data_IF_743935405057
#
_entry.id   IF_743935405057
#
_cell.length_a   1.000
_cell.length_b   1.000
_cell.length_c   1.000
_cell.angle_alpha   90.00
_cell.angle_beta   90.00
_cell.angle_gamma   90.00
#
_symmetry.space_group_name_H-M   'P 1'
#
loop_
_entity.id
_entity.type
_entity.pdbx_description
1 polymer ?
#
# COMPACT_ATOMS: atom_id res chain seq x y z
N UNK A 1 23.51 4.24 26.35
CA UNK A 1 22.84 4.87 25.42
C UNK A 1 22.90 4.36 23.64
N UNK A 2 21.48 3.67 23.33
CA UNK A 2 21.28 3.11 22.09
C UNK A 2 21.93 3.78 21.09
N UNK A 3 23.03 3.12 20.38
CA UNK A 3 23.51 4.29 19.28
C UNK A 3 22.82 3.67 17.98
N UNK A 4 21.27 3.03 17.62
CA UNK A 4 20.70 2.41 17.05
C UNK A 4 20.37 3.61 16.06
N UNK A 5 20.87 4.02 14.38
CA UNK A 5 20.24 5.10 13.89
C UNK A 5 18.99 4.44 13.49
N UNK A 6 17.68 5.02 14.00
CA UNK A 6 15.94 4.85 13.71
C UNK A 6 16.03 4.78 11.90
N UNK A 7 15.38 3.70 11.68
CA UNK A 7 15.17 3.13 10.46
C UNK A 7 13.56 3.09 10.46
N UNK A 8 13.40 4.04 9.53
CA UNK A 8 11.80 4.45 9.00
C UNK A 8 11.62 4.59 7.59
N UNK A 9 10.59 4.77 7.14
CA UNK A 9 10.53 5.61 5.78
C UNK A 9 8.33 5.69 5.78
N UNK A 10 8.19 6.92 5.22
CA UNK A 10 6.89 7.27 4.87
C UNK A 10 6.97 7.65 3.42
N UNK A 11 6.23 6.94 2.71
CA UNK A 11 5.95 7.03 1.00
C UNK A 11 4.11 7.35 1.07
N UNK A 12 4.44 7.75 -0.27
CA UNK A 12 2.63 8.25 -0.59
C UNK A 12 2.71 7.62 -2.10
N UNK A 13 1.28 7.34 -2.64
CA UNK A 13 0.78 7.11 -4.04
C UNK A 13 0.24 8.58 -4.09
N UNK A 14 0.86 9.29 -5.47
CA UNK A 14 0.45 10.23 -6.34
C UNK A 14 -0.58 10.03 -7.47
N UNK A 15 -1.13 8.94 -8.05
CA UNK A 15 -1.75 8.28 -8.82
C UNK A 15 -2.72 7.22 -8.50
N UNK A 16 -3.96 7.60 -9.37
CA UNK A 16 -4.59 6.39 -9.45
C UNK A 16 -4.43 5.45 -10.08
N UNK A 17 -5.15 4.01 -9.47
CA UNK A 17 -4.55 2.92 -10.15
C UNK A 17 -5.80 2.08 -10.07
N UNK A 18 -6.29 1.23 -10.92
CA UNK A 18 -7.23 0.62 -11.30
C UNK A 18 -6.59 -1.16 -11.48
N UNK A 19 -7.11 -2.04 -10.83
CA UNK A 19 -7.19 -3.41 -10.97
C UNK A 19 -7.79 -4.14 -12.77
N UNK A 20 -6.77 -4.71 -12.72
CA UNK A 20 -6.74 -5.07 -13.98
C UNK A 20 -7.37 -6.56 -14.36
N UNK A 21 -7.62 -7.26 -13.21
CA UNK A 21 -7.83 -9.10 -13.40
C UNK A 21 -8.53 -9.04 -11.93
N UNK A 22 -9.07 -10.15 -12.45
CA UNK A 22 -10.05 -10.86 -11.05
C UNK A 22 -9.45 -11.63 -10.56
N UNK A 23 -9.04 -11.77 -8.98
CA UNK A 23 -8.59 -12.67 -8.13
C UNK A 23 -6.98 -12.84 -8.37
N UNK A 24 -6.37 -11.89 -9.31
CA UNK A 24 -4.69 -11.74 -9.05
C UNK A 24 -4.47 -10.51 -8.79
N UNK A 25 -3.66 -10.40 -7.56
CA UNK A 25 -2.52 -9.35 -7.13
C UNK A 25 -1.98 -8.12 -7.92
N UNK A 26 -2.56 -7.22 -7.53
CA UNK A 26 -1.79 -6.39 -8.41
C UNK A 26 -0.55 -5.21 -7.47
N UNK A 27 1.06 -5.17 -7.68
CA UNK A 27 1.43 -4.59 -6.91
C UNK A 27 0.46 -3.15 -7.11
N UNK A 28 0.79 -2.08 -5.89
CA UNK A 28 0.52 -0.93 -5.63
C UNK A 28 1.36 -0.08 -5.68
N UNK A 29 1.67 0.49 -7.11
CA UNK A 29 2.62 1.61 -7.34
C UNK A 29 2.51 3.15 -6.66
N UNK A 30 3.89 3.28 -5.88
CA UNK A 30 3.84 4.24 -4.64
C UNK A 30 5.46 4.73 -5.42
N UNK A 31 4.98 5.94 -5.74
CA UNK A 31 5.88 7.50 -6.61
C UNK A 31 6.75 8.26 -5.54
N UNK A 32 6.54 8.58 -4.44
CA UNK A 32 6.87 9.55 -3.79
C UNK A 32 7.50 9.12 -2.24
N UNK A 33 8.74 9.85 -2.27
CA UNK A 33 8.87 9.56 -0.54
C UNK A 33 9.03 10.89 0.27
N UNK A 34 7.97 10.56 1.51
CA UNK A 34 7.81 11.78 2.35
C UNK A 34 8.97 11.76 3.06
N UNK A 35 9.71 10.78 3.48
CA UNK A 35 10.98 10.88 4.37
C UNK A 35 11.20 9.60 4.76
N UNK A 36 12.27 9.23 4.73
CA UNK A 36 12.98 8.07 4.79
C UNK A 36 14.54 7.68 5.60
N UNK A 37 14.99 7.04 6.23
CA UNK A 37 16.26 6.80 7.09
C UNK A 37 16.37 5.17 7.34
N UNK A 38 17.45 4.97 6.02
CA UNK A 38 17.34 2.73 6.32
C UNK A 38 16.47 2.27 5.56
N UNK A 39 15.61 2.59 4.58
CA UNK A 39 14.77 2.17 3.46
C UNK A 39 14.82 2.76 2.62
N UNK A 40 14.60 2.22 1.02
CA UNK A 40 14.65 2.54 -0.23
C UNK A 40 13.25 2.18 -0.72
N UNK A 41 12.75 3.29 -1.65
CA UNK A 41 12.11 2.94 -2.67
C UNK A 41 12.41 2.91 -4.18
N UNK A 42 12.00 2.22 -4.47
CA UNK A 42 12.30 1.93 -6.03
C UNK A 42 10.25 2.67 -6.97
N UNK A 43 10.41 3.72 -7.10
CA UNK A 43 9.21 4.47 -7.70
C UNK A 43 8.94 3.97 -8.75
N UNK A 44 9.65 3.06 -9.67
CA UNK A 44 9.45 2.68 -10.86
C UNK A 44 8.11 1.00 -10.56
N UNK A 45 8.15 0.59 -9.17
CA UNK A 45 8.03 -0.80 -9.61
C UNK A 45 6.67 -0.51 -8.20
N UNK A 46 7.15 0.32 -6.98
CA UNK A 46 6.48 0.52 -5.48
C UNK A 46 6.68 -0.13 -4.57
N UNK A 47 8.36 -0.45 -4.80
CA UNK A 47 8.94 -1.59 -3.66
C UNK A 47 9.96 -1.23 -2.75
N UNK A 48 10.13 -1.66 -1.95
CA UNK A 48 11.08 -0.97 -0.25
C UNK A 48 11.76 -2.10 -0.50
N UNK A 49 13.18 -1.43 -0.05
CA UNK A 49 14.09 -2.08 -0.02
C UNK A 49 14.83 -2.03 2.01
N UNK A 50 14.74 -2.93 2.75
CA UNK A 50 15.68 -2.48 4.00
C UNK A 50 16.42 -2.74 3.67
N UNK A 51 17.40 -1.42 4.25
CA UNK A 51 18.93 -1.80 4.81
C UNK A 51 19.61 -2.57 5.83
N UNK A 52 18.73 -3.06 6.72
CA UNK A 52 19.15 -3.81 8.06
C UNK A 52 18.00 -4.68 8.28
N UNK A 53 18.74 -5.56 9.47
CA UNK A 53 17.98 -6.52 9.97
C UNK A 53 17.00 -5.90 11.07
N UNK A 54 15.61 -6.54 10.95
CA UNK A 54 15.30 -6.31 12.21
C UNK A 54 13.55 -7.00 12.22
N UNK A 55 12.74 -6.57 13.02
CA UNK A 55 11.49 -6.00 13.77
C UNK A 55 10.85 -4.85 12.98
N UNK A 56 10.27 -5.08 12.01
CA UNK A 56 9.58 -3.72 11.71
C UNK A 56 7.81 -3.74 11.42
N UNK A 57 7.37 -2.39 12.22
CA UNK A 57 6.10 -2.36 11.98
C UNK A 57 5.89 -1.79 10.50
N UNK A 58 4.91 -2.18 9.95
CA UNK A 58 4.76 -1.50 8.52
C UNK A 58 3.11 -1.71 8.44
N UNK A 59 2.63 -0.58 7.79
CA UNK A 59 1.73 0.00 7.65
C UNK A 59 0.77 0.50 6.50
N UNK A 60 0.39 -0.20 5.72
CA UNK A 60 0.17 0.15 4.39
C UNK A 60 -1.94 0.99 4.25
N UNK A 61 -1.92 1.98 3.87
CA UNK A 61 -3.14 2.58 4.31
C UNK A 61 -4.25 3.39 3.00
N UNK A 62 -4.19 2.33 1.75
CA UNK A 62 -4.52 2.99 0.34
C UNK A 62 -6.11 3.59 0.80
N UNK A 63 -6.05 4.84 -0.01
CA UNK A 63 -7.40 5.16 -0.34
C UNK A 63 -7.98 4.56 -1.27
N UNK A 64 -9.49 3.56 -1.46
CA UNK A 64 -10.20 2.79 -1.59
C UNK A 64 -11.42 3.23 -2.71
N UNK A 65 -11.45 3.23 -3.95
CA UNK A 65 -12.97 3.35 -4.75
C UNK A 65 -12.85 2.42 -5.98
N UNK A 66 -14.14 2.79 -6.61
CA UNK A 66 -14.72 1.88 -7.67
C UNK A 66 -15.01 3.08 -8.60
N UNK A 67 -15.38 2.92 -10.16
CA UNK A 67 -15.78 3.75 -10.88
C UNK A 67 -16.80 3.12 -11.66
N UNK A 68 -16.87 2.11 -11.51
CA UNK A 68 -18.19 1.37 -12.85
C UNK A 68 -19.73 1.24 -11.81
N UNK A 69 -20.32 1.54 -11.83
CA UNK A 69 -22.07 1.00 -11.20
C UNK A 69 -21.95 -0.71 -11.67
N UNK A 70 -23.05 -1.17 -11.14
CA UNK A 70 -23.47 -2.65 -11.58
C UNK A 70 -22.86 -3.66 -10.19
N UNK A 71 -22.60 -4.82 -9.98
CA UNK A 71 -22.50 -5.95 -9.16
C UNK A 71 -21.86 -5.49 -7.86
N UNK A 72 -21.51 -5.89 -6.89
CA UNK A 72 -20.85 -5.96 -6.02
C UNK A 72 -19.71 -6.29 -6.45
N UNK A 73 -18.29 -5.46 -5.68
CA UNK A 73 -17.09 -5.40 -5.47
C UNK A 73 -16.29 -5.18 -4.06
N UNK A 74 -15.13 -6.43 -4.23
CA UNK A 74 -14.49 -6.50 -2.73
C UNK A 74 -12.86 -5.31 -3.17
N UNK A 75 -12.63 -4.72 -2.57
CA UNK A 75 -11.14 -4.66 -2.48
C UNK A 75 -10.56 -5.33 -1.28
N UNK A 76 -9.25 -5.87 -1.75
CA UNK A 76 -8.43 -7.14 -0.85
C UNK A 76 -6.90 -5.99 -0.76
N UNK A 77 -6.42 -6.00 0.56
CA UNK A 77 -4.84 -5.39 0.38
C UNK A 77 -4.11 -6.22 1.47
N UNK A 78 -3.11 -7.02 0.99
CA UNK A 78 -1.89 -7.35 1.47
C UNK A 78 -0.25 -7.45 1.38
N UNK A 79 0.64 -7.59 2.42
CA UNK A 79 1.91 -6.84 2.29
C UNK A 79 2.90 -8.54 1.67
N UNK A 80 3.73 -8.60 0.40
CA UNK A 80 4.63 -9.62 0.34
C UNK A 80 5.76 -8.76 0.70
N UNK A 81 6.77 -10.23 0.98
CA UNK A 81 7.90 -10.21 1.13
C UNK A 81 8.81 -10.96 0.01
N UNK A 82 9.94 -10.54 -0.83
CA UNK A 82 10.29 -11.20 -1.87
C UNK A 82 9.66 -12.28 -2.57
N UNK A 83 8.75 -11.85 -2.89
CA UNK A 83 7.36 -12.61 -3.94
C UNK A 83 6.54 -13.30 -2.91
N UNK A 84 6.80 -13.63 -2.14
CA UNK A 84 6.27 -14.50 -1.35
C UNK A 84 5.01 -13.30 -0.50
N UNK A 85 3.67 -13.83 0.11
CA UNK A 85 2.73 -12.95 0.77
C UNK A 85 3.22 -13.35 1.98
N UNK A 86 2.66 -12.17 2.71
CA UNK A 86 3.12 -12.14 4.40
C UNK A 86 1.25 -12.84 4.56
N UNK A 87 1.97 -14.23 5.79
CA UNK A 87 0.66 -14.58 6.43
C UNK A 87 -0.30 -13.31 7.42
N UNK A 88 -1.64 -13.47 7.00
CA UNK A 88 -2.56 -12.96 7.88
C UNK A 88 -2.31 -11.40 7.67
N UNK A 89 -1.88 -10.86 6.60
CA UNK A 89 -1.21 -9.75 6.40
C UNK A 89 -2.72 -9.00 5.65
N UNK A 90 -3.93 -9.74 4.92
CA UNK A 90 -4.93 -9.32 3.53
C UNK A 90 -5.84 -8.85 5.28
N UNK A 91 -6.11 -7.69 4.52
CA UNK A 91 -7.94 -7.10 4.87
C UNK A 91 -8.69 -6.73 3.10
N UNK A 92 -10.42 -7.15 3.75
CA UNK A 92 -10.95 -6.77 2.72
C UNK A 92 -12.00 -5.48 3.09
N UNK A 93 -12.56 -4.56 1.77
CA UNK A 93 -13.40 -3.99 2.10
C UNK A 93 -14.78 -4.29 0.60
N UNK A 94 -16.18 -4.43 1.01
CA UNK A 94 -16.62 -4.47 0.19
C UNK A 94 -17.33 -3.22 -0.21
N UNK A 95 -17.65 -3.22 -1.67
CA UNK A 95 -17.52 -1.67 -2.52
C UNK A 95 -19.20 -2.19 -3.47
N UNK A 96 -20.12 -1.86 -2.62
CA UNK A 96 -21.35 -1.44 -3.03
C UNK A 96 -21.92 -0.70 -4.57
N UNK A 97 -21.60 1.17 -3.81
CA UNK A 97 -21.51 2.35 -4.92
C UNK A 97 -20.40 2.74 -5.38
N UNK A 98 -20.61 3.30 -6.59
CA UNK A 98 -19.12 4.21 -6.93
C UNK A 98 -19.25 5.63 -6.22
N UNK A 99 -19.75 6.06 -5.33
CA UNK A 99 -19.78 7.12 -4.48
C UNK A 99 -18.85 6.89 -3.23
N UNK A 100 -18.63 5.51 -2.88
CA UNK A 100 -17.99 4.98 -2.08
C UNK A 100 -16.38 5.31 -1.73
N UNK A 101 -16.07 6.00 -1.41
CA UNK A 101 -14.62 5.96 -0.71
C UNK A 101 -14.27 6.05 0.80
N UNK A 102 -13.30 4.85 1.16
CA UNK A 102 -12.76 4.51 2.15
C UNK A 102 -11.12 4.35 2.31
N UNK A 103 -11.11 4.66 3.50
CA UNK A 103 -9.58 3.69 3.45
C UNK A 103 -9.83 2.48 4.72
N UNK A 104 -8.59 1.60 3.73
CA UNK A 104 -8.62 0.36 4.53
C UNK A 104 -6.66 0.13 5.28
N UNK A 105 -6.61 -0.27 6.10
CA UNK A 105 -5.71 -0.56 6.40
C UNK A 105 -4.94 -1.92 6.71
N UNK A 106 -4.04 -2.19 5.73
CA UNK A 106 -3.33 -3.64 6.01
C UNK A 106 -1.71 -3.37 7.38
N UNK A 107 -1.66 -3.94 7.96
CA UNK A 107 -0.63 -3.65 9.17
C UNK A 107 0.05 -5.12 9.39
N UNK A 108 1.24 -4.75 9.86
CA UNK A 108 1.78 -6.24 10.63
C UNK A 108 3.37 -5.72 11.11
N UNK A 109 3.70 -6.58 11.98
CA UNK A 109 4.93 -6.63 12.55
C UNK A 109 5.71 -8.27 11.74
N UNK A 110 6.52 -7.55 10.47
CA UNK A 110 7.51 -8.27 9.74
C UNK A 110 8.48 -8.66 9.90
N UNK A 111 9.33 -9.52 10.40
CA UNK A 111 10.46 -9.85 10.57
C UNK A 111 11.40 -9.84 8.96
N UNK A 112 12.21 -8.73 9.13
CA UNK A 112 12.81 -8.11 7.78
C UNK A 112 14.53 -8.08 7.98
N UNK A 113 15.35 -9.41 7.17
CA UNK A 113 16.58 -9.11 6.86
C UNK A 113 17.25 -7.64 5.64
N UNK A 114 18.43 -7.39 5.75
CA UNK A 114 18.76 -6.08 4.77
C UNK A 114 18.75 -7.12 3.65
N UNK A 115 18.15 -6.31 2.63
CA UNK A 115 18.21 -5.92 0.78
C UNK A 115 16.96 -7.10 0.70
N UNK A 116 15.86 -7.54 1.91
CA UNK A 116 14.26 -8.02 1.91
C UNK A 116 13.39 -6.63 1.07
N UNK A 117 12.57 -7.32 0.06
CA UNK A 117 11.82 -6.29 -0.83
C UNK A 117 10.60 -6.34 -0.27
N UNK A 118 9.75 -5.31 0.03
CA UNK A 118 8.43 -5.56 0.24
C UNK A 118 7.89 -4.65 -0.75
N UNK A 119 6.70 -5.46 -1.11
CA UNK A 119 5.37 -4.68 -1.84
C UNK A 119 3.92 -5.09 -1.23
N UNK A 120 3.33 -3.62 -1.40
CA UNK A 120 2.14 -3.78 -0.90
C UNK A 120 1.06 -4.24 -2.35
N UNK A 121 -0.08 -5.52 -2.11
CA UNK A 121 -0.62 -5.74 -3.21
C UNK A 121 -2.26 -5.21 -3.15
N UNK A 122 -3.02 -4.71 -4.34
CA UNK A 122 -4.10 -4.98 -4.26
C UNK A 122 -5.14 -6.25 -5.39
N UNK A 123 -5.97 -6.21 -4.90
CA UNK A 123 -7.01 -7.66 -5.75
C UNK A 123 -8.30 -7.27 -5.21
N UNK A 124 -8.95 -7.69 -6.62
CA UNK A 124 -10.41 -7.76 -6.46
C UNK A 124 -11.05 -8.81 -6.85
N UNK A 125 -12.52 -8.92 -7.11
CA UNK A 125 -13.13 -10.12 -7.10
C UNK A 125 -13.92 -9.68 -8.79
N UNK A 126 -13.98 -8.36 -8.72
CA UNK A 126 -14.71 -7.59 -10.15
C UNK A 126 -13.96 -6.77 -10.69
N UNK A 127 -12.68 -6.61 -11.64
CA UNK A 127 -12.04 -5.58 -12.06
C UNK A 127 -12.67 -4.71 -12.98
N UNK A 128 -13.68 -5.58 -13.66
CA UNK A 128 -15.07 -4.75 -14.38
C UNK A 128 -15.25 -3.40 -13.77
N UNK A 129 -15.72 -3.99 -12.39
CA UNK A 129 -16.55 -2.36 -11.43
C UNK A 129 -15.42 -1.06 -11.64
N UNK A 130 -14.01 -1.70 -12.06
CA UNK A 130 -12.90 -0.39 -11.88
C UNK A 130 -12.42 -0.66 -10.62
N UNK A 131 -12.64 -0.92 -9.93
CA UNK A 131 -12.14 -1.18 -7.91
C UNK A 131 -10.36 -1.06 -8.27
N UNK A 132 -9.97 0.10 -7.14
CA UNK A 132 -8.74 0.38 -7.14
C UNK A 132 -8.30 1.45 -6.13
N UNK A 133 -6.86 2.08 -6.27
CA UNK A 133 -6.93 2.75 -5.70
C UNK A 133 -6.89 4.42 -6.26
N UNK A 134 -7.42 5.58 -5.04
CA UNK A 134 -7.57 6.66 -5.76
C UNK A 134 -7.13 7.54 -5.17
N UNK A 135 -6.07 8.63 -6.10
CA UNK A 135 -5.77 9.81 -5.55
C UNK A 135 -6.63 10.99 -6.00
N UNK A 136 -6.75 11.77 -4.98
CA UNK A 136 -7.84 12.68 -5.40
C UNK A 136 -7.71 13.89 -4.62
N UNK A 137 -7.81 14.74 -5.75
CA UNK A 137 -7.42 16.30 -5.45
C UNK A 137 -8.92 16.88 -5.15
N UNK A 138 -9.60 17.16 -3.89
CA UNK A 138 -11.12 17.86 -3.17
C UNK A 138 -11.06 19.26 -4.17
N UNK A 139 -10.32 20.55 -3.60
CA UNK A 139 -9.85 21.30 -3.81
C UNK A 139 -8.13 21.82 -4.58
N UNK A 140 -8.44 22.84 -4.99
CA UNK A 140 -7.00 22.97 -5.27
C UNK A 140 -6.11 23.68 -4.43
N UNK A 141 -6.97 24.01 -3.27
CA UNK A 141 -6.00 24.66 -2.18
C UNK A 141 -6.02 23.39 -1.02
N UNK A 142 -6.57 22.20 -1.03
CA UNK A 142 -6.37 21.66 -0.29
C UNK A 142 -4.93 20.12 -0.76
N UNK A 143 -4.39 19.68 -0.19
CA UNK A 143 -3.59 18.47 0.23
C UNK A 143 -4.11 17.66 -0.60
N UNK A 144 -3.66 16.95 -1.88
CA UNK A 144 -3.25 15.71 -2.22
C UNK A 144 -4.33 14.74 -1.26
N UNK A 145 -5.26 14.07 -1.21
CA UNK A 145 -5.67 12.99 -1.05
C UNK A 145 -4.73 11.88 -1.98
N UNK A 146 -3.96 11.39 -1.05
CA UNK A 146 -2.80 10.06 -1.37
C UNK A 146 -3.73 8.77 -2.00
N UNK A 147 -3.22 8.12 -2.88
CA UNK A 147 -3.92 6.58 -3.58
C UNK A 147 -3.47 6.05 -2.14
N UNK A 148 -2.55 6.27 -1.68
CA UNK A 148 -1.88 5.53 -0.43
C UNK A 148 -0.85 6.16 0.27
N UNK A 149 -0.88 5.67 1.63
CA UNK A 149 0.21 6.17 2.56
C UNK A 149 0.70 4.69 2.96
N UNK A 150 2.04 4.89 2.91
CA UNK A 150 3.09 3.57 3.11
C UNK A 150 3.88 3.91 4.08
N UNK A 151 4.26 3.43 5.44
CA UNK A 151 4.66 3.86 6.98
C UNK A 151 5.33 2.64 7.26
N UNK A 152 6.56 2.26 7.23
CA UNK A 152 7.52 1.36 8.02
C UNK A 152 8.42 2.07 8.84
N UNK A 153 8.57 1.08 10.19
CA UNK A 153 9.63 1.47 11.32
C UNK A 153 10.04 0.19 12.08
N UNK A 154 11.43 0.07 12.14
CA UNK A 154 11.90 -0.73 12.93
C UNK A 154 11.83 -0.39 14.16
N UNK A 155 11.74 -1.52 15.07
CA UNK A 155 11.97 -1.70 16.37
C UNK A 155 13.61 -1.80 17.04
N UNK A 156 13.86 -0.90 18.03
CA UNK A 156 15.17 -0.56 17.98
C UNK A 156 15.73 -1.18 19.10
#
# INVERSE_FOLDING_TARGET
>A
MKNGKDIWMQASGSVTQRIKQDDVGQVIHIDKIDGSNGVLLDPKTGSFTVESDGDYLVVAAPQVGRENPGDNANFRCWLRVNGENVPDSNVLLNLFHVDLKDVIVSQGLVHLNAGDVIQVLMATNNAAAGVGVEAIQPTPDEPLVPSIIFSIEAYG
#
